data_IF_122389319581
#
_entry.id   IF_122389319581
#
_cell.length_a   1.000
_cell.length_b   1.000
_cell.length_c   1.000
_cell.angle_alpha   90.00
_cell.angle_beta   90.00
_cell.angle_gamma   90.00
#
_symmetry.space_group_name_H-M   'P 1'
#
loop_
_entity.id
_entity.type
_entity.pdbx_description
1 polymer ?
#
# COMPACT_ATOMS: atom_id res chain seq x y z
N UNK A 1 -23.80 -12.40 -14.95
CA UNK A 1 -23.20 -12.64 -13.99
C UNK A 1 -22.11 -12.69 -14.04
N UNK A 2 -21.10 -12.23 -13.09
CA UNK A 2 -19.69 -11.42 -13.09
C UNK A 2 -18.77 -12.20 -11.99
N UNK A 3 -17.52 -12.56 -12.44
CA UNK A 3 -17.00 -13.14 -11.61
C UNK A 3 -14.98 -12.36 -11.62
N UNK A 4 -14.53 -11.93 -10.34
CA UNK A 4 -13.27 -11.61 -10.19
C UNK A 4 -12.45 -12.39 -10.90
N UNK A 5 -11.60 -11.70 -11.34
CA UNK A 5 -9.71 -12.09 -12.01
C UNK A 5 -9.20 -12.46 -11.22
N UNK A 6 -8.36 -13.19 -11.08
CA UNK A 6 -6.95 -13.30 -10.01
C UNK A 6 -6.27 -12.40 -10.29
N UNK A 7 -5.24 -11.53 -9.83
CA UNK A 7 -4.33 -10.34 -9.85
C UNK A 7 -3.53 -11.12 -10.79
N UNK A 8 -3.39 -10.00 -12.16
CA UNK A 8 -2.20 -10.83 -12.90
C UNK A 8 -1.36 -11.02 -12.43
N UNK A 9 -0.12 -12.12 -12.66
CA UNK A 9 1.14 -12.44 -12.22
C UNK A 9 1.73 -12.40 -13.93
N UNK A 10 2.70 -11.39 -13.71
CA UNK A 10 3.72 -11.50 -14.72
C UNK A 10 5.29 -12.33 -14.08
N UNK A 11 5.57 -12.88 -15.42
CA UNK A 11 7.13 -13.68 -15.47
C UNK A 11 7.94 -13.34 -16.79
N UNK A 12 9.19 -13.31 -16.83
CA UNK A 12 10.12 -13.12 -17.72
C UNK A 12 11.32 -14.30 -17.70
N UNK A 13 11.43 -14.47 -19.26
CA UNK A 13 12.55 -15.22 -19.66
C UNK A 13 13.14 -14.82 -21.00
N UNK A 14 14.49 -14.93 -21.07
CA UNK A 14 15.66 -15.23 -22.42
C UNK A 14 14.49 -15.57 -23.46
N UNK A 15 14.08 -14.54 -24.42
CA UNK A 15 13.47 -14.66 -25.64
C UNK A 15 14.59 -15.82 -26.20
N UNK A 16 13.77 -16.33 -27.69
CA UNK A 16 14.12 -17.57 -28.84
C UNK A 16 15.44 -16.85 -29.56
N UNK A 17 15.23 -15.43 -29.39
CA UNK A 17 16.41 -15.04 -29.88
C UNK A 17 17.34 -13.98 -29.33
N UNK A 18 18.80 -13.97 -29.57
CA UNK A 18 19.54 -13.32 -28.95
C UNK A 18 19.43 -11.88 -28.68
N UNK A 19 19.48 -11.36 -27.38
CA UNK A 19 18.85 -10.04 -27.18
C UNK A 19 17.50 -9.55 -26.91
N UNK A 20 16.29 -10.77 -27.19
CA UNK A 20 15.34 -10.66 -26.85
C UNK A 20 14.49 -11.04 -25.65
N UNK A 21 13.35 -10.77 -24.91
CA UNK A 21 13.14 -10.44 -23.54
C UNK A 21 11.45 -11.48 -24.04
N UNK A 22 11.31 -12.26 -23.12
CA UNK A 22 10.03 -12.90 -23.51
C UNK A 22 9.21 -12.60 -21.89
N UNK A 23 7.84 -11.87 -22.00
CA UNK A 23 7.09 -11.63 -20.56
C UNK A 23 5.61 -13.04 -20.77
N UNK A 24 5.55 -12.86 -20.03
CA UNK A 24 4.33 -13.79 -19.82
C UNK A 24 2.77 -13.58 -18.65
N UNK A 25 2.42 -13.12 -18.49
CA UNK A 25 1.15 -12.58 -18.31
C UNK A 25 0.22 -13.69 -17.76
N UNK A 26 0.05 -13.86 -16.73
CA UNK A 26 -1.31 -14.86 -16.73
C UNK A 26 -2.27 -14.50 -15.34
N UNK A 27 -3.84 -14.48 -15.89
CA UNK A 27 -4.90 -14.30 -15.03
C UNK A 27 -5.94 -14.86 -15.18
N UNK A 28 -6.66 -15.35 -14.16
CA UNK A 28 -7.54 -16.64 -13.71
C UNK A 28 -9.17 -16.61 -13.13
N UNK A 29 -9.39 -17.45 -13.26
CA UNK A 29 -11.37 -17.65 -12.52
C UNK A 29 -12.18 -16.48 -12.73
N UNK A 30 -12.04 -15.63 -13.79
CA UNK A 30 -12.63 -14.59 -13.96
C UNK A 30 -14.31 -14.70 -14.82
N UNK A 31 -14.78 -13.73 -15.26
CA UNK A 31 -16.34 -13.48 -16.20
C UNK A 31 -16.72 -12.32 -16.04
N UNK A 32 -17.04 -11.82 -17.44
CA UNK A 32 -16.89 -12.43 -18.74
C UNK A 32 -15.43 -12.15 -19.55
N UNK A 33 -15.34 -12.77 -20.78
CA UNK A 33 -13.63 -12.22 -21.17
C UNK A 33 -13.08 -10.97 -20.88
N UNK A 34 -11.99 -10.58 -20.43
CA UNK A 34 -11.95 -9.55 -20.13
C UNK A 34 -10.86 -8.80 -21.56
N UNK A 35 -10.64 -7.58 -21.02
CA UNK A 35 -9.67 -6.92 -21.74
C UNK A 35 -8.09 -6.86 -21.42
N UNK A 36 -7.46 -7.44 -22.47
CA UNK A 36 -6.04 -7.20 -21.06
C UNK A 36 -5.30 -6.49 -22.35
N UNK A 37 -4.57 -5.23 -21.36
CA UNK A 37 -3.48 -4.65 -22.04
C UNK A 37 -1.82 -4.49 -21.21
N UNK A 38 -0.72 -4.62 -22.06
CA UNK A 38 0.68 -4.47 -21.18
C UNK A 38 0.69 -3.07 -21.68
N UNK A 39 1.43 -2.52 -20.64
CA UNK A 39 2.16 -1.21 -19.92
C UNK A 39 3.68 -1.43 -20.08
N UNK A 40 4.40 0.01 -20.62
CA UNK A 40 5.32 0.56 -19.83
C UNK A 40 5.49 0.83 -18.68
N UNK A 41 5.42 0.68 -17.69
CA UNK A 41 5.47 1.57 -16.13
C UNK A 41 6.81 2.32 -15.94
N UNK A 42 7.55 2.35 -16.85
CA UNK A 42 8.37 3.56 -16.85
C UNK A 42 7.91 4.85 -17.39
N UNK A 43 7.52 4.97 -18.68
CA UNK A 43 6.56 6.05 -19.03
C UNK A 43 5.44 6.09 -19.20
N UNK A 44 4.89 4.80 -18.93
CA UNK A 44 3.11 5.19 -18.87
C UNK A 44 2.54 4.85 -19.83
N UNK A 45 3.29 4.16 -21.24
CA UNK A 45 2.68 3.81 -22.43
C UNK A 45 2.47 2.25 -22.53
N UNK A 46 1.50 2.25 -23.37
CA UNK A 46 0.67 0.75 -23.96
C UNK A 46 1.99 -0.32 -24.90
N UNK A 47 2.13 -1.19 -24.81
CA UNK A 47 3.14 -1.78 -25.39
C UNK A 47 1.93 -3.06 -26.26
N UNK A 48 2.39 -2.73 -27.53
CA UNK A 48 1.31 -3.22 -28.35
C UNK A 48 2.16 -4.65 -28.74
N UNK A 49 1.78 -5.69 -29.97
CA UNK A 49 1.88 -6.78 -30.20
C UNK A 49 2.28 -8.00 -29.49
N UNK A 50 1.34 -7.54 -28.39
CA UNK A 50 1.36 -9.17 -27.53
C UNK A 50 0.36 -10.14 -27.80
N UNK A 51 0.99 -11.41 -27.77
CA UNK A 51 -0.44 -12.83 -28.43
C UNK A 51 -0.80 -12.65 -27.14
N UNK A 52 -2.41 -12.59 -27.24
CA UNK A 52 -3.38 -13.11 -26.15
C UNK A 52 -3.92 -14.10 -26.71
N UNK A 53 -3.97 -15.40 -25.66
CA UNK A 53 -5.37 -16.25 -25.50
C UNK A 53 -5.68 -15.95 -24.57
N UNK A 54 -7.44 -16.34 -24.62
CA UNK A 54 -8.11 -16.82 -23.26
C UNK A 54 -8.85 -17.86 -23.67
N UNK A 55 -8.68 -19.15 -22.92
CA UNK A 55 -9.61 -20.12 -23.02
C UNK A 55 -10.84 -20.16 -21.58
N UNK A 56 -11.85 -20.67 -21.64
CA UNK A 56 -12.88 -20.75 -20.87
C UNK A 56 -12.95 -22.18 -19.78
N UNK A 57 -13.08 -22.64 -18.95
CA UNK A 57 -13.23 -23.97 -18.50
C UNK A 57 -14.44 -24.10 -18.31
N UNK A 58 -14.89 -25.64 -17.50
CA UNK A 58 -16.01 -26.28 -17.79
C UNK A 58 -17.02 -25.37 -16.88
N UNK A 59 -16.48 -24.65 -15.82
CA UNK A 59 -17.72 -23.85 -14.68
C UNK A 59 -17.98 -22.39 -15.66
N UNK A 60 -17.15 -22.42 -16.72
CA UNK A 60 -17.34 -21.20 -17.66
C UNK A 60 -16.72 -19.83 -17.39
N UNK A 61 -15.66 -20.56 -16.77
CA UNK A 61 -14.85 -18.85 -15.97
C UNK A 61 -13.49 -18.62 -17.07
N UNK A 62 -12.92 -17.34 -17.36
CA UNK A 62 -12.07 -17.19 -18.22
C UNK A 62 -10.64 -17.52 -17.65
N UNK A 63 -9.52 -17.63 -18.30
CA UNK A 63 -8.64 -17.99 -18.34
C UNK A 63 -7.29 -17.93 -19.39
N UNK A 64 -6.75 -16.33 -18.96
CA UNK A 64 -6.10 -15.29 -20.02
C UNK A 64 -4.55 -15.72 -19.82
N UNK A 65 -3.86 -15.51 -20.54
CA UNK A 65 -2.68 -16.04 -21.13
C UNK A 65 -2.01 -15.27 -21.98
N UNK A 66 -1.29 -14.04 -21.76
CA UNK A 66 -0.97 -13.34 -22.75
C UNK A 66 0.75 -13.33 -23.01
N UNK A 67 1.41 -13.17 -24.13
CA UNK A 67 2.66 -13.32 -24.15
C UNK A 67 3.27 -12.01 -24.84
N UNK A 68 4.14 -11.41 -24.29
CA UNK A 68 4.87 -9.65 -25.22
C UNK A 68 6.40 -10.21 -25.33
N UNK A 69 6.80 -10.17 -26.35
CA UNK A 69 8.11 -10.00 -27.19
C UNK A 69 9.03 -8.63 -26.81
N UNK A 70 9.96 -8.66 -26.46
CA UNK A 70 10.57 -7.05 -26.71
C UNK A 70 12.13 -6.96 -26.34
N UNK A 71 13.21 -6.52 -27.44
CA UNK A 71 14.39 -6.27 -27.39
C UNK A 71 14.53 -6.37 -25.51
N UNK A 72 15.96 -6.90 -25.53
CA UNK A 72 16.26 -6.63 -24.36
C UNK A 72 16.90 -5.03 -24.13
N UNK A 73 15.91 -4.12 -22.78
CA UNK A 73 16.49 -2.92 -22.58
C UNK A 73 16.77 -3.24 -21.07
N UNK A 74 17.90 -2.01 -20.86
CA UNK A 74 18.58 -2.45 -19.14
C UNK A 74 17.63 -2.02 -18.07
N UNK A 75 16.84 -0.85 -18.79
CA UNK A 75 15.32 -0.03 -18.10
C UNK A 75 13.92 0.15 -18.08
N UNK A 76 13.32 -1.01 -18.85
CA UNK A 76 12.07 -1.48 -19.76
C UNK A 76 11.60 -2.18 -18.32
N UNK A 77 10.41 -1.17 -17.25
CA UNK A 77 9.74 -1.73 -16.96
C UNK A 77 8.15 -2.41 -16.99
N UNK A 78 7.98 -3.63 -16.99
CA UNK A 78 6.64 -4.34 -17.88
C UNK A 78 5.48 -4.34 -16.84
N UNK A 79 4.60 -4.13 -17.52
CA UNK A 79 3.12 -4.42 -16.68
C UNK A 79 1.77 -5.18 -17.49
N UNK A 80 1.43 -5.68 -16.99
CA UNK A 80 -0.22 -6.10 -17.46
C UNK A 80 -1.08 -5.85 -16.57
N UNK A 81 -2.09 -5.27 -17.56
CA UNK A 81 -3.50 -5.16 -16.59
C UNK A 81 -4.92 -5.41 -17.40
N UNK A 82 -5.43 -6.13 -16.41
CA UNK A 82 -6.98 -7.02 -16.75
C UNK A 82 -8.44 -6.30 -16.44
N UNK A 83 -8.72 -5.92 -17.66
CA UNK A 83 -10.12 -4.82 -17.19
C UNK A 83 -10.98 -5.99 -17.47
N UNK A 84 -12.11 -5.55 -16.24
CA UNK A 84 -13.36 -6.32 -16.58
C UNK A 84 -14.39 -4.97 -16.47
N UNK A 85 -14.77 -5.23 -17.63
CA UNK A 85 -16.09 -4.19 -17.85
C UNK A 85 -17.31 -4.15 -17.42
N UNK A 86 -17.38 -5.56 -17.12
CA UNK A 86 -18.83 -5.76 -16.08
C UNK A 86 -19.01 -5.44 -14.83
N UNK A 87 -17.57 -5.70 -14.41
CA UNK A 87 -17.49 -5.12 -12.90
C UNK A 87 -16.58 -3.68 -12.49
N UNK A 88 -16.20 -2.99 -13.83
CA UNK A 88 -15.77 -1.86 -13.95
C UNK A 88 -14.24 -1.75 -12.93
N UNK A 89 -13.66 -3.04 -13.10
CA UNK A 89 -12.52 -3.38 -12.42
C UNK A 89 -11.23 -3.43 -13.08
N UNK A 90 -10.26 -2.82 -12.70
CA UNK A 90 -8.85 -2.68 -13.46
C UNK A 90 -7.58 -3.41 -12.98
N UNK A 91 -7.42 -4.66 -12.42
CA UNK A 91 -6.21 -5.13 -12.13
C UNK A 91 -5.28 -5.39 -12.87
N UNK A 92 -4.36 -4.37 -11.97
CA UNK A 92 -2.60 -5.12 -12.45
C UNK A 92 -2.06 -5.61 -11.55
N UNK A 93 -0.94 -6.02 -12.62
CA UNK A 93 0.12 -6.81 -12.27
C UNK A 93 0.97 -5.79 -10.91
N UNK A 94 1.87 -6.85 -9.62
CA UNK A 94 2.33 -6.51 -8.80
C UNK A 94 3.77 -5.80 -9.78
N UNK A 95 4.37 -4.92 -9.07
CA UNK A 95 5.44 -4.39 -9.49
C UNK A 95 6.88 -5.52 -9.22
N UNK A 96 7.48 -5.49 -9.94
CA UNK A 96 8.62 -7.22 -9.70
C UNK A 96 9.41 -6.77 -8.30
N UNK A 97 9.24 -7.62 -7.17
CA UNK A 97 10.53 -7.73 -6.60
C UNK A 97 11.71 -6.79 -7.10
N UNK A 98 12.61 -5.82 -6.39
CA UNK A 98 13.71 -5.74 -6.73
C UNK A 98 14.50 -7.18 -5.87
N UNK A 99 14.87 -8.23 -6.61
CA UNK A 99 15.53 -9.48 -5.89
C UNK A 99 17.39 -8.06 -5.83
N UNK A 100 17.33 -7.76 -4.40
CA UNK A 100 19.26 -7.67 -4.56
C UNK A 100 19.65 -8.57 -4.91
N UNK A 101 20.87 -8.12 -5.77
CA UNK A 101 21.76 -9.43 -5.85
C UNK A 101 22.13 -9.96 -4.71
N UNK A 102 21.76 -11.48 -4.35
CA UNK A 102 21.91 -12.55 -3.19
C UNK A 102 23.54 -12.76 -3.20
N UNK A 103 24.16 -12.43 -2.18
CA UNK A 103 25.47 -13.39 -2.57
C UNK A 103 25.24 -14.54 -1.83
N UNK A 104 25.61 -15.76 -2.22
CA UNK A 104 25.33 -16.67 -1.86
C UNK A 104 25.88 -17.22 -0.43
N UNK A 105 25.34 -17.49 0.69
CA UNK A 105 25.46 -17.62 1.94
C UNK A 105 24.58 -17.33 2.90
N UNK A 106 23.63 -18.27 3.28
CA UNK A 106 23.48 -18.74 4.16
C UNK A 106 24.14 -19.13 5.41
N UNK A 107 24.33 -19.65 6.72
CA UNK A 107 22.88 -19.40 7.43
C UNK A 107 23.59 -18.34 8.44
N UNK A 108 22.24 -17.62 9.49
CA UNK A 108 22.24 -17.57 10.59
C UNK A 108 20.64 -16.55 10.75
N UNK A 109 19.64 -16.46 11.65
CA UNK A 109 18.60 -15.56 11.85
C UNK A 109 18.78 -14.43 12.23
N UNK A 110 17.51 -13.46 12.36
CA UNK A 110 17.34 -12.74 12.91
C UNK A 110 16.19 -12.20 12.91
N UNK A 111 14.78 -12.61 13.13
CA UNK A 111 13.88 -11.67 13.33
C UNK A 111 14.06 -9.95 13.98
N UNK A 112 13.90 -8.52 13.28
CA UNK A 112 13.83 -7.85 13.83
C UNK A 112 13.05 -6.81 12.96
N UNK A 113 11.87 -7.17 12.98
CA UNK A 113 11.09 -5.76 13.31
C UNK A 113 11.03 -4.65 13.96
N UNK A 114 11.34 -3.87 13.11
CA UNK A 114 11.89 -2.23 13.53
C UNK A 114 12.48 -1.23 12.77
N UNK A 115 11.56 0.00 12.13
CA UNK A 115 11.29 0.84 12.44
C UNK A 115 10.96 1.86 11.44
N UNK A 116 10.04 2.83 10.97
CA UNK A 116 10.19 3.32 9.80
C UNK A 116 10.79 4.47 10.49
N UNK A 117 11.54 4.88 9.74
CA UNK A 117 12.49 6.30 9.86
C UNK A 117 11.64 7.10 9.53
N UNK A 118 11.04 8.00 10.20
CA UNK A 118 10.52 9.43 10.26
C UNK A 118 10.56 9.99 11.52
N UNK A 119 11.67 10.44 12.22
CA UNK A 119 11.67 11.02 13.28
C UNK A 119 12.37 12.06 13.77
N UNK A 120 12.93 12.88 12.81
CA UNK A 120 14.20 14.21 12.91
C UNK A 120 13.46 15.28 13.07
N UNK A 121 12.07 15.76 12.73
CA UNK A 121 11.59 16.94 13.02
C UNK A 121 10.95 17.18 13.75
N UNK A 122 10.82 16.39 14.57
CA UNK A 122 9.71 16.78 15.96
C UNK A 122 10.35 16.96 17.02
N UNK A 123 11.70 16.92 17.54
CA UNK A 123 12.12 17.03 18.66
C UNK A 123 12.62 18.48 19.23
N UNK A 124 12.96 19.20 17.52
CA UNK A 124 13.01 20.83 17.81
C UNK A 124 11.99 21.84 17.82
N UNK A 125 10.93 21.37 17.56
CA UNK A 125 9.44 21.76 17.55
C UNK A 125 9.24 21.79 19.08
N UNK A 126 9.21 20.44 19.86
CA UNK A 126 8.77 20.22 21.10
C UNK A 126 9.32 20.70 21.87
N UNK A 127 11.42 21.44 21.84
CA UNK A 127 11.61 21.85 22.53
C UNK A 127 11.43 23.81 22.79
N UNK A 128 11.08 24.16 21.66
CA UNK A 128 11.04 25.14 21.11
C UNK A 128 9.94 25.66 21.92
N UNK A 129 8.19 24.58 22.20
CA UNK A 129 7.27 25.12 22.30
C UNK A 129 7.10 24.75 23.95
N UNK A 130 8.35 23.84 25.02
CA UNK A 130 8.73 24.16 25.86
C UNK A 130 9.35 25.35 26.51
N UNK A 131 9.91 25.76 25.90
CA UNK A 131 11.04 27.23 25.65
C UNK A 131 9.74 28.29 25.93
N UNK A 132 8.67 28.33 25.01
CA UNK A 132 7.88 29.35 25.23
C UNK A 132 7.08 29.48 26.55
N UNK A 133 6.14 28.20 26.61
CA UNK A 133 5.98 27.73 27.95
C UNK A 133 6.37 28.33 29.56
N UNK A 134 7.81 28.06 29.39
CA UNK A 134 8.41 28.46 30.44
C UNK A 134 8.46 29.92 30.53
N UNK A 135 8.85 30.24 29.44
CA UNK A 135 8.76 31.78 29.31
C UNK A 135 8.04 32.70 29.91
N UNK A 136 6.48 32.41 28.78
CA UNK A 136 5.32 33.04 29.13
C UNK A 136 4.63 32.20 30.86
N UNK A 137 5.29 31.21 31.17
CA UNK A 137 4.84 30.90 33.05
C UNK A 137 5.67 31.49 33.61
N UNK A 138 7.07 32.34 33.39
CA UNK A 138 8.38 32.82 34.13
C UNK A 138 7.68 34.30 33.81
N UNK A 139 6.82 35.23 32.58
CA UNK A 139 6.32 36.53 32.79
C UNK A 139 5.16 36.50 33.22
N UNK A 140 4.23 35.50 33.50
CA UNK A 140 2.85 35.72 34.37
C UNK A 140 3.70 35.70 35.88
N UNK A 141 4.38 34.95 35.81
CA UNK A 141 4.42 35.13 37.53
C UNK A 141 5.13 35.68 37.88
N UNK A 142 5.96 36.55 36.99
CA UNK A 142 6.54 37.94 37.31
C UNK A 142 5.93 39.55 37.52
N UNK A 143 4.88 39.15 36.46
CA UNK A 143 3.79 39.95 36.57
C UNK A 143 2.49 39.68 37.55
N UNK A 144 2.22 38.70 38.38
CA UNK A 144 1.70 38.81 39.06
C UNK A 144 1.55 38.48 40.71
N UNK A 145 1.56 39.32 41.95
CA UNK A 145 1.90 39.22 43.19
C UNK A 145 0.96 38.53 43.91
N UNK A 146 1.15 37.15 44.75
CA UNK A 146 0.37 36.32 45.17
C UNK A 146 -0.86 36.76 46.27
N UNK A 147 -2.28 36.45 45.33
CA UNK A 147 -3.26 36.95 45.95
C UNK A 147 -3.74 35.05 46.66
N UNK A 148 -3.76 35.18 47.73
CA UNK A 148 -4.31 34.28 48.86
C UNK A 148 -4.89 33.20 48.01
N UNK A 149 -4.89 31.74 48.63
CA UNK A 149 -5.81 30.36 48.88
C UNK A 149 -7.20 31.28 49.69
N UNK A 150 -8.34 30.53 48.98
CA UNK A 150 -9.50 29.33 49.90
C UNK A 150 -10.01 28.91 48.65
N UNK A 151 -10.16 27.05 48.90
CA UNK A 151 -10.80 26.50 49.90
C UNK A 151 -12.34 27.05 48.80
N UNK A 152 -13.39 26.05 48.20
CA UNK A 152 -12.92 24.48 48.11
C UNK A 152 -14.71 23.88 48.26
N UNK A 153 -15.00 23.18 48.12
CA UNK A 153 -16.57 22.36 47.15
C UNK A 153 -16.44 21.23 46.24
N UNK A 154 -16.48 20.14 47.00
CA UNK A 154 -16.97 18.96 46.16
C UNK A 154 -18.21 18.64 46.21
N UNK A 155 -19.45 18.80 45.20
CA UNK A 155 -20.28 18.05 45.59
C UNK A 155 -20.70 17.32 44.06
N UNK A 156 -20.70 15.93 44.28
CA UNK A 156 -21.67 15.15 43.12
C UNK A 156 -22.99 14.85 43.85
N UNK A 157 -23.66 15.03 43.19
CA UNK A 157 -25.15 14.26 43.27
C UNK A 157 -25.67 13.06 43.22
N UNK A 158 -26.00 12.13 43.32
CA UNK A 158 -26.63 10.77 42.87
C UNK A 158 -28.15 11.28 43.11
N UNK A 159 -29.25 10.97 42.08
CA UNK A 159 -30.88 11.26 42.38
C UNK A 159 -30.74 9.45 41.97
N UNK A 160 -31.88 8.71 43.56
CA UNK A 160 -32.30 8.24 43.18
C UNK A 160 -33.54 8.02 44.68
N UNK A 161 -34.40 7.99 44.32
CA UNK A 161 -35.79 8.03 45.49
C UNK A 161 -36.84 6.60 45.47
N UNK A 162 -36.95 6.15 46.89
CA UNK A 162 -37.78 4.82 47.17
C UNK A 162 -38.38 4.89 48.88
N UNK A 163 -39.83 4.89 48.64
CA UNK A 163 -40.37 4.53 49.54
C UNK A 163 -40.78 5.36 50.61
N UNK A 164 -41.79 5.82 50.81
CA UNK A 164 -43.11 5.27 52.04
C UNK A 164 -43.63 4.94 53.22
N UNK A 165 -44.67 5.77 53.67
CA UNK A 165 -45.34 5.12 54.95
C UNK A 165 -44.87 5.67 56.26
N UNK A 166 -45.34 6.46 57.19
CA UNK A 166 -46.79 6.19 57.88
C UNK A 166 -47.28 7.50 58.31
#
# INVERSE_FOLDING_TARGET
PAAHFSPPVVTSEDGPEDGELTFTCTSSDGFPKPRLHWVNRTDGSLLPGALTNCSRDSRGLYHVHSVLRLPRTPSIRVGCCVENLSLQQNLSSPPEPVLSPSPSGSPSGQSSALQGSGGTVFSVLAVLVVLVAVAAGWACRSQCPPRRRYTGAQEERPVQELTDHV
#
